data_IF_052156262885
#
_entry.id   IF_052156262885
#
_cell.length_a   1.000
_cell.length_b   1.000
_cell.length_c   1.000
_cell.angle_alpha   90.00
_cell.angle_beta   90.00
_cell.angle_gamma   90.00
#
_symmetry.space_group_name_H-M   'P 1'
#
loop_
_entity.id
_entity.type
_entity.pdbx_description
1 polymer ?
#
# COMPACT_ATOMS: atom_id res chain seq x y z
N UNK A 1 0.70 -0.55 1.21
CA UNK A 1 2.10 -0.64 0.17
C UNK A 1 1.20 0.41 -1.02
N UNK A 2 1.93 1.26 -1.07
CA UNK A 2 1.75 2.28 -2.72
C UNK A 2 2.69 2.43 -3.58
N UNK A 3 2.59 2.35 -4.48
CA UNK A 3 3.52 2.15 -5.44
C UNK A 3 3.03 3.26 -6.51
N UNK A 4 4.04 4.08 -7.22
CA UNK A 4 4.07 4.69 -7.82
C UNK A 4 4.57 4.79 -9.27
N UNK A 5 3.82 4.89 -10.11
CA UNK A 5 3.89 4.56 -11.84
C UNK A 5 4.05 6.03 -12.51
N UNK A 6 5.11 6.52 -12.78
CA UNK A 6 5.90 7.91 -13.84
C UNK A 6 4.82 7.59 -15.09
N UNK A 7 3.82 8.48 -15.05
CA UNK A 7 3.21 8.42 -16.41
C UNK A 7 3.84 9.89 -16.86
N UNK A 8 5.32 10.11 -16.97
CA UNK A 8 5.56 11.38 -17.26
C UNK A 8 5.49 11.34 -18.94
N UNK A 9 5.21 10.51 -19.71
CA UNK A 9 4.83 10.92 -21.33
C UNK A 9 2.95 12.03 -20.98
N UNK A 10 3.14 12.93 -21.05
CA UNK A 10 2.18 13.72 -20.94
C UNK A 10 0.67 13.43 -21.95
N UNK A 11 0.04 12.39 -21.25
CA UNK A 11 -1.36 11.17 -22.11
C UNK A 11 -2.59 12.39 -22.12
N UNK A 12 -1.83 13.17 -23.19
CA UNK A 12 -3.11 14.50 -23.62
C UNK A 12 -4.70 13.48 -23.84
N UNK A 13 -5.24 13.17 -22.58
CA UNK A 13 -6.69 12.52 -22.81
C UNK A 13 -7.28 13.36 -23.70
N UNK A 14 -7.90 12.82 -24.96
CA UNK A 14 -8.58 13.71 -25.99
C UNK A 14 -9.56 14.01 -25.38
N UNK A 15 -10.28 14.97 -24.48
CA UNK A 15 -11.68 15.06 -24.17
C UNK A 15 -12.30 15.07 -25.01
N UNK A 16 -12.41 15.89 -26.20
CA UNK A 16 -13.44 16.34 -27.10
C UNK A 16 -13.90 14.75 -27.53
N UNK A 17 -13.26 13.57 -26.78
CA UNK A 17 -13.67 12.42 -27.31
C UNK A 17 -14.38 11.34 -26.75
N UNK A 18 -14.72 11.74 -25.38
CA UNK A 18 -15.64 11.33 -24.12
C UNK A 18 -16.61 12.16 -24.18
N UNK A 19 -17.95 11.33 -24.47
CA UNK A 19 -19.30 11.35 -25.27
C UNK A 19 -20.00 10.65 -23.77
N UNK A 20 -19.70 10.17 -23.47
CA UNK A 20 -19.90 9.33 -21.71
C UNK A 20 -19.16 8.97 -21.00
N UNK A 21 -19.47 8.03 -19.63
CA UNK A 21 -18.98 7.08 -19.11
C UNK A 21 -18.51 5.74 -19.53
N UNK A 22 -19.67 5.16 -20.65
CA UNK A 22 -19.05 3.78 -21.41
C UNK A 22 -18.34 4.08 -22.59
N UNK A 23 -17.88 5.39 -23.06
CA UNK A 23 -16.67 5.38 -23.93
C UNK A 23 -15.32 5.59 -23.10
N UNK A 24 -15.31 6.21 -22.07
CA UNK A 24 -14.02 6.62 -21.10
C UNK A 24 -13.21 5.47 -21.43
N UNK A 25 -13.58 4.16 -21.31
CA UNK A 25 -12.62 3.04 -21.45
C UNK A 25 -11.43 2.62 -22.83
N UNK A 26 -13.01 2.89 -23.76
CA UNK A 26 -12.48 3.09 -25.28
C UNK A 26 -11.24 4.25 -25.39
N UNK A 27 -11.19 5.55 -25.20
CA UNK A 27 -10.39 6.23 -25.05
C UNK A 27 -9.48 6.70 -24.27
N UNK A 28 -9.58 6.36 -23.27
CA UNK A 28 -8.40 5.76 -22.49
C UNK A 28 -7.91 4.42 -22.19
N UNK A 29 -7.25 4.09 -23.90
CA UNK A 29 -6.08 3.14 -23.62
C UNK A 29 -5.28 3.17 -22.49
N UNK A 30 -5.74 1.88 -22.50
CA UNK A 30 -4.51 1.25 -20.96
C UNK A 30 -2.83 1.06 -21.71
N UNK A 31 -2.13 2.42 -22.24
CA UNK A 31 -0.94 2.23 -23.43
C UNK A 31 -0.08 2.38 -22.49
N UNK A 32 0.59 0.98 -21.75
CA UNK A 32 1.35 0.45 -20.85
C UNK A 32 2.66 0.48 -21.63
N UNK A 33 3.18 1.27 -23.03
CA UNK A 33 4.21 1.06 -23.46
C UNK A 33 5.15 1.99 -22.56
N UNK A 34 4.67 3.36 -22.24
CA UNK A 34 5.37 3.99 -21.46
C UNK A 34 5.61 4.18 -20.41
N UNK A 35 5.03 3.42 -19.65
CA UNK A 35 4.58 3.21 -18.19
C UNK A 35 5.93 2.31 -17.24
N UNK A 36 6.29 3.20 -16.40
CA UNK A 36 7.46 2.43 -15.11
C UNK A 36 7.41 3.00 -13.92
N UNK A 37 7.86 2.38 -13.58
CA UNK A 37 8.19 1.55 -11.85
C UNK A 37 9.12 2.73 -11.67
N UNK A 38 8.47 4.06 -11.07
CA UNK A 38 8.98 5.35 -10.37
C UNK A 38 10.26 5.43 -8.82
N UNK A 39 9.46 4.99 -8.24
CA UNK A 39 9.36 4.39 -6.72
C UNK A 39 8.92 3.42 -5.79
N UNK A 40 9.54 2.96 -4.69
CA UNK A 40 8.54 2.31 -4.00
C UNK A 40 8.20 3.02 -2.86
N UNK A 41 7.51 3.15 -1.83
CA UNK A 41 7.19 3.03 -1.24
C UNK A 41 6.39 2.13 -0.34
N UNK A 42 6.73 2.15 1.05
CA UNK A 42 6.06 1.14 2.48
C UNK A 42 5.98 1.55 3.13
N UNK A 43 4.67 1.66 3.66
CA UNK A 43 3.86 2.08 4.79
C UNK A 43 3.34 1.27 6.01
N UNK A 44 4.16 1.27 7.23
CA UNK A 44 3.72 0.49 7.99
C UNK A 44 3.36 0.74 9.28
N UNK A 45 1.80 0.67 9.92
CA UNK A 45 1.11 0.88 10.58
C UNK A 45 1.08 0.08 11.53
N UNK A 46 1.09 0.12 13.10
CA UNK A 46 0.58 -0.49 13.88
C UNK A 46 0.06 0.01 14.79
N UNK A 47 -1.08 -0.36 15.64
CA UNK A 47 -1.98 0.39 16.31
C UNK A 47 -2.35 -0.66 17.52
N UNK A 48 -1.90 -0.93 18.81
CA UNK A 48 -2.27 -1.51 19.62
C UNK A 48 -2.96 -0.70 20.56
N UNK A 49 -3.98 -1.50 21.37
CA UNK A 49 -4.82 -0.99 22.17
C UNK A 49 -5.08 -1.77 23.05
N UNK A 50 -4.34 -1.19 24.65
CA UNK A 50 -4.74 -2.22 26.09
C UNK A 50 -6.08 -1.75 26.61
N UNK A 51 -6.97 -1.90 26.92
CA UNK A 51 -8.14 -1.57 27.39
C UNK A 51 -8.00 -2.42 29.13
N UNK A 52 -7.98 -1.82 30.15
CA UNK A 52 -7.87 -2.50 31.33
C UNK A 52 -9.45 -2.10 31.95
N UNK A 53 -10.06 -2.52 32.64
CA UNK A 53 -11.55 -2.27 33.30
C UNK A 53 -12.06 -3.30 34.41
N UNK A 54 -11.76 -2.56 35.52
CA UNK A 54 -11.72 -2.98 36.83
C UNK A 54 -13.43 -2.72 37.57
N UNK A 55 -14.37 -3.32 37.24
CA UNK A 55 -15.39 -2.57 38.17
C UNK A 55 -16.14 -3.79 39.61
N UNK A 56 -16.46 -2.90 40.83
CA UNK A 56 -16.79 -3.43 41.95
C UNK A 56 -18.37 -2.82 41.92
N UNK A 57 -19.57 -3.79 42.11
CA UNK A 57 -20.97 -3.26 42.22
C UNK A 57 -21.28 -4.24 43.82
N UNK A 58 -21.68 -3.40 44.45
CA UNK A 58 -22.14 -4.06 45.79
C UNK A 58 -23.58 -3.24 46.18
N UNK A 59 -24.77 -4.69 45.95
CA UNK A 59 -25.98 -4.52 46.39
C UNK A 59 -25.84 -4.76 47.84
N UNK A 60 -26.90 -3.92 48.63
CA UNK A 60 -27.24 -4.50 50.18
C UNK A 60 -28.84 -4.05 50.20
N UNK A 61 -29.82 -4.96 50.36
CA UNK A 61 -31.26 -4.98 50.77
C UNK A 61 -31.51 -4.77 52.11
N UNK A 62 -32.02 -4.16 52.56
CA UNK A 62 -32.79 -3.81 53.49
C UNK A 62 -33.85 -3.88 54.10
N UNK A 63 -34.17 -4.43 55.49
CA UNK A 63 -35.74 -3.98 55.86
C UNK A 63 -35.76 -3.77 57.20
N UNK A 64 -36.14 -2.54 57.82
CA UNK A 64 -36.09 -2.59 59.17
C UNK A 64 -37.48 -2.76 59.64
N UNK A 65 -38.56 -2.44 59.14
CA UNK A 65 -39.78 -2.50 59.36
C UNK A 65 -41.05 -3.57 58.38
N UNK A 66 -42.05 -3.21 58.85
CA UNK A 66 -43.32 -4.20 57.73
C UNK A 66 -43.66 -3.09 57.20
N UNK A 67 -43.27 -1.60 56.86
CA UNK A 67 -43.34 -0.72 55.91
C UNK A 67 -42.16 -0.08 55.53
N UNK A 68 -40.79 -0.30 55.75
CA UNK A 68 -39.87 0.13 55.42
C UNK A 68 -38.87 -0.83 54.95
N UNK A 69 -38.65 -0.64 53.42
CA UNK A 69 -37.35 -1.66 53.13
C UNK A 69 -37.02 -0.77 51.88
N UNK A 70 -35.60 -1.30 51.59
CA UNK A 70 -35.26 -0.30 50.43
C UNK A 70 -33.53 -1.32 49.92
N UNK A 71 -33.01 -0.57 49.27
CA UNK A 71 -31.86 -1.12 48.38
C UNK A 71 -30.85 0.09 48.65
N UNK A 72 -29.43 -0.22 48.98
CA UNK A 72 -28.32 0.69 48.71
C UNK A 72 -27.51 0.01 47.66
N UNK A 73 -27.03 0.46 46.49
CA UNK A 73 -25.99 0.24 45.62
C UNK A 73 -24.83 0.83 45.39
N UNK A 74 -23.85 0.30 45.84
CA UNK A 74 -22.58 0.86 45.83
C UNK A 74 -21.56 0.41 44.56
N UNK A 75 -21.40 1.10 43.45
CA UNK A 75 -20.34 0.78 42.27
C UNK A 75 -19.42 2.19 42.33
N UNK A 76 -18.53 1.09 41.51
CA UNK A 76 -17.23 2.07 41.55
C UNK A 76 -16.68 1.00 40.17
N UNK A 77 -16.39 2.03 38.90
CA UNK A 77 -15.71 1.36 37.78
C UNK A 77 -14.48 2.14 37.43
N UNK A 78 -13.61 1.31 37.30
CA UNK A 78 -12.07 1.76 36.68
C UNK A 78 -11.82 1.33 35.94
N UNK A 79 -11.37 2.54 34.54
CA UNK A 79 -10.82 1.93 33.21
C UNK A 79 -9.70 2.64 32.76
N UNK A 80 -8.77 2.08 32.36
CA UNK A 80 -7.50 2.77 32.03
C UNK A 80 -7.44 1.77 30.65
N UNK A 81 -7.11 2.62 29.50
CA UNK A 81 -6.49 2.79 28.28
C UNK A 81 -5.48 2.94 27.37
N UNK A 82 -4.61 2.23 27.16
CA UNK A 82 -3.21 2.55 26.46
C UNK A 82 -2.94 2.18 25.47
N UNK A 83 -2.89 3.01 24.19
CA UNK A 83 -2.63 3.16 23.29
C UNK A 83 -1.51 3.07 22.72
N UNK A 84 -0.93 2.34 22.07
CA UNK A 84 0.86 2.59 21.29
C UNK A 84 0.34 2.44 19.78
N UNK A 85 1.03 3.50 19.11
CA UNK A 85 0.81 3.59 17.67
C UNK A 85 2.40 4.04 17.02
N UNK A 86 2.37 2.40 16.43
CA UNK A 86 3.77 3.01 15.64
C UNK A 86 3.93 2.76 14.52
N UNK A 87 3.98 3.80 13.37
CA UNK A 87 4.56 4.17 11.87
C UNK A 87 5.66 4.15 11.29
N UNK A 88 6.05 3.12 10.14
CA UNK A 88 7.04 2.59 9.67
C UNK A 88 7.13 3.35 8.14
N UNK A 89 7.31 4.23 7.80
CA UNK A 89 7.44 4.80 6.01
C UNK A 89 8.84 4.00 5.54
N UNK A 90 9.54 3.46 4.61
CA UNK A 90 9.97 3.21 3.69
C UNK A 90 9.79 3.94 2.45
N UNK A 91 11.10 4.21 1.91
CA UNK A 91 10.79 4.77 0.85
C UNK A 91 12.07 4.51 -0.38
N UNK A 92 11.91 4.39 -1.61
CA UNK A 92 13.44 3.58 -2.64
C UNK A 92 12.75 4.40 -4.11
N UNK A 93 13.54 5.61 -4.51
CA UNK A 93 13.82 6.17 -5.58
C UNK A 93 14.20 4.92 -6.89
N UNK A 94 13.45 3.96 -7.24
CA UNK A 94 13.64 3.03 -8.24
C UNK A 94 14.15 3.99 -9.33
N UNK A 95 13.62 4.78 -10.14
CA UNK A 95 13.90 5.43 -11.33
C UNK A 95 14.89 5.58 -11.34
N UNK A 96 15.67 6.55 -9.98
CA UNK A 96 17.31 6.92 -10.06
C UNK A 96 17.89 5.94 -10.00
N UNK A 97 17.95 4.74 -9.22
CA UNK A 97 18.43 3.34 -9.59
C UNK A 97 19.16 2.56 -10.56
N UNK A 98 17.67 2.27 -11.28
CA UNK A 98 17.55 1.83 -12.49
C UNK A 98 18.06 2.63 -13.95
N UNK A 99 18.36 3.74 -13.71
CA UNK A 99 19.22 4.78 -14.27
C UNK A 99 20.49 4.18 -14.39
N UNK A 100 21.23 3.87 -13.60
CA UNK A 100 22.25 3.61 -13.32
C UNK A 100 22.72 2.11 -14.23
N UNK A 101 23.74 2.28 -14.69
CA UNK A 101 24.25 0.87 -15.78
C UNK A 101 24.31 -0.26 -14.45
N UNK A 102 25.55 0.02 -13.41
CA UNK A 102 25.90 -0.72 -12.01
C UNK A 102 24.32 -1.52 -11.28
N UNK A 103 23.21 -0.73 -11.11
CA UNK A 103 22.48 -0.96 -10.53
C UNK A 103 21.29 -1.51 -11.51
N UNK A 104 21.59 -1.29 -12.33
CA UNK A 104 20.57 -2.31 -13.70
C UNK A 104 20.57 -3.47 -13.92
N UNK A 105 22.26 -3.48 -14.42
CA UNK A 105 23.12 -4.79 -14.28
C UNK A 105 22.80 -5.71 -12.96
N UNK A 106 22.64 -5.40 -11.68
CA UNK A 106 22.66 -6.50 -10.54
C UNK A 106 21.11 -6.27 -10.64
N UNK A 107 20.18 -5.34 -11.13
CA UNK A 107 18.63 -6.15 -11.02
C UNK A 107 18.49 -7.28 -11.98
N UNK A 108 18.93 -6.86 -13.61
CA UNK A 108 18.56 -7.88 -14.71
C UNK A 108 19.41 -9.39 -13.87
N UNK A 109 20.46 -9.50 -13.14
CA UNK A 109 21.16 -10.60 -13.12
C UNK A 109 20.09 -11.74 -11.92
N UNK A 110 19.89 -10.28 -10.61
CA UNK A 110 19.15 -11.30 -9.87
C UNK A 110 17.78 -11.48 -10.61
N UNK A 111 16.91 -10.77 -11.01
CA UNK A 111 15.58 -10.79 -11.87
C UNK A 111 15.57 -10.71 -13.22
N UNK A 112 16.32 -12.02 -14.38
CA UNK A 112 15.98 -12.19 -14.86
C UNK A 112 14.63 -11.28 -16.37
N UNK A 113 13.24 -11.98 -15.25
CA UNK A 113 11.97 -10.83 -15.75
C UNK A 113 12.05 -9.67 -16.13
N UNK A 114 13.27 -8.67 -15.18
CA UNK A 114 13.11 -7.32 -15.57
C UNK A 114 13.68 -7.49 -17.25
N UNK A 115 15.07 -8.35 -17.51
CA UNK A 115 15.96 -7.95 -18.50
C UNK A 115 14.75 -8.43 -19.30
N UNK A 116 14.03 -10.09 -19.37
CA UNK A 116 12.91 -10.29 -20.86
C UNK A 116 12.21 -9.03 -21.36
N UNK A 117 11.70 -8.25 -20.38
CA UNK A 117 10.22 -7.25 -20.10
C UNK A 117 11.03 -5.75 -20.74
N UNK A 118 12.16 -5.50 -21.20
CA UNK A 118 12.54 -4.43 -21.05
C UNK A 118 11.71 -3.22 -22.05
N UNK A 119 11.14 -2.00 -21.58
CA UNK A 119 10.35 -0.75 -22.09
C UNK A 119 11.12 -0.08 -23.31
N UNK A 120 11.22 0.77 -24.12
CA UNK A 120 11.61 1.76 -24.97
C UNK A 120 12.78 2.26 -24.14
N UNK A 121 12.52 2.71 -22.92
CA UNK A 121 13.58 3.35 -21.95
C UNK A 121 14.08 2.38 -20.80
N UNK A 122 15.69 2.45 -21.85
CA UNK A 122 16.68 1.22 -21.19
C UNK A 122 16.75 2.07 -19.76
N UNK A 123 16.59 2.98 -18.80
CA UNK A 123 16.91 3.82 -18.12
C UNK A 123 15.64 3.57 -17.04
N UNK A 124 14.85 3.34 -17.39
CA UNK A 124 13.85 2.78 -16.47
C UNK A 124 12.95 1.20 -16.83
N UNK A 125 12.69 0.52 -15.54
CA UNK A 125 12.30 -0.37 -15.06
C UNK A 125 10.53 -0.48 -15.65
N UNK A 126 10.43 -1.01 -17.11
CA UNK A 126 8.94 -0.94 -17.81
C UNK A 126 8.38 -1.75 -16.57
N UNK A 127 6.89 -1.59 -16.72
CA UNK A 127 5.70 -1.95 -16.27
C UNK A 127 5.54 -3.68 -16.14
N UNK A 128 5.67 -3.67 -17.69
CA UNK A 128 5.81 -5.18 -18.22
C UNK A 128 6.69 -6.66 -17.27
N UNK A 129 7.40 -5.81 -16.91
CA UNK A 129 7.99 -6.79 -15.98
C UNK A 129 7.47 -7.37 -14.82
N UNK A 130 6.33 -6.35 -14.80
CA UNK A 130 5.55 -6.18 -13.14
C UNK A 130 4.20 -6.41 -12.95
N UNK A 131 3.67 -7.07 -14.29
CA UNK A 131 2.32 -7.71 -14.45
C UNK A 131 1.91 -8.84 -14.07
N UNK A 132 0.79 -9.37 -13.60
CA UNK A 132 0.41 -9.81 -13.43
C UNK A 132 -0.47 -11.30 -13.98
N UNK A 133 0.40 -11.88 -14.68
CA UNK A 133 -0.38 -12.45 -16.09
C UNK A 133 -1.43 -13.66 -15.53
N UNK A 134 -1.52 -13.88 -14.19
CA UNK A 134 -2.71 -14.61 -13.61
C UNK A 134 -3.96 -13.66 -13.46
N UNK A 135 -3.85 -12.59 -13.68
CA UNK A 135 -5.11 -11.68 -13.42
C UNK A 135 -6.12 -11.61 -14.29
N UNK A 136 -6.99 -11.98 -14.42
CA UNK A 136 -8.37 -11.77 -15.01
C UNK A 136 -9.25 -10.42 -15.02
N UNK A 137 -8.53 -9.65 -15.91
CA UNK A 137 -9.56 -8.16 -16.30
C UNK A 137 -10.54 -8.20 -16.60
N UNK A 138 -11.22 -9.18 -17.32
CA UNK A 138 -12.41 -9.03 -18.05
C UNK A 138 -13.70 -9.41 -17.47
N UNK A 139 -13.72 -9.68 -15.40
CA UNK A 139 -15.02 -10.09 -14.99
C UNK A 139 -15.31 -8.45 -13.98
N UNK A 140 -14.65 -7.43 -14.40
CA UNK A 140 -14.77 -6.34 -13.46
C UNK A 140 -16.55 -6.22 -13.66
N UNK A 141 -17.33 -6.00 -13.09
CA UNK A 141 -18.54 -4.98 -13.21
C UNK A 141 -19.13 -5.96 -13.65
N UNK A 142 -18.95 -7.47 -13.53
CA UNK A 142 -19.82 -8.67 -14.67
C UNK A 142 -19.61 -8.14 -16.25
N UNK A 143 -18.23 -8.06 -16.32
CA UNK A 143 -17.44 -7.82 -17.75
C UNK A 143 -17.96 -6.52 -18.34
N UNK A 144 -18.70 -5.74 -17.70
CA UNK A 144 -19.26 -3.90 -18.41
C UNK A 144 -18.30 -3.41 -18.89
N UNK A 145 -16.91 -3.32 -17.49
CA UNK A 145 -15.71 -2.68 -18.14
C UNK A 145 -14.44 -3.09 -18.25
N UNK A 146 -13.43 -3.14 -19.45
CA UNK A 146 -12.13 -3.54 -19.03
C UNK A 146 -11.60 -3.14 -18.07
N UNK A 147 -10.99 -3.62 -17.30
CA UNK A 147 -9.58 -2.83 -16.35
C UNK A 147 -8.23 -3.28 -17.01
N UNK A 148 -7.54 -2.34 -16.66
CA UNK A 148 -6.09 -3.01 -17.09
C UNK A 148 -5.47 -3.74 -16.85
N UNK A 149 -4.10 -4.39 -16.55
CA UNK A 149 -3.22 -5.26 -16.01
C UNK A 149 -3.06 -5.09 -14.42
N UNK A 150 -3.04 -5.95 -13.74
CA UNK A 150 -2.61 -5.44 -12.41
C UNK A 150 -1.13 -5.96 -12.31
N UNK A 151 -0.55 -5.28 -11.58
CA UNK A 151 0.69 -5.30 -10.92
C UNK A 151 0.61 -7.04 -10.07
N UNK A 152 1.97 -7.55 -10.55
CA UNK A 152 2.45 -8.65 -9.41
C UNK A 152 3.16 -8.00 -8.32
N UNK A 153 2.33 -8.12 -6.91
CA UNK A 153 2.44 -7.66 -5.66
C UNK A 153 3.84 -8.30 -5.31
N UNK A 154 3.65 -10.23 -4.85
CA UNK A 154 4.81 -10.62 -5.05
C UNK A 154 6.09 -10.58 -5.56
N UNK A 155 6.05 -10.27 -7.08
CA UNK A 155 7.22 -9.58 -7.58
C UNK A 155 7.78 -8.32 -7.25
N UNK A 156 7.18 -7.30 -7.04
CA UNK A 156 7.39 -6.63 -7.00
C UNK A 156 7.71 -5.75 -5.12
N UNK A 157 7.37 -7.42 -4.07
CA UNK A 157 7.80 -7.06 -2.97
C UNK A 157 9.43 -7.91 -2.87
N UNK A 158 9.40 -9.08 -3.74
CA UNK A 158 10.88 -9.44 -3.88
C UNK A 158 11.78 -8.15 -4.50
N UNK A 159 11.50 -7.53 -5.34
CA UNK A 159 12.46 -6.30 -5.70
C UNK A 159 12.42 -5.38 -4.90
N UNK A 160 11.61 -5.02 -3.97
CA UNK A 160 11.27 -4.24 -2.55
C UNK A 160 12.73 -4.64 -1.42
N UNK A 161 12.75 -5.92 -1.23
CA UNK A 161 13.48 -6.85 -0.19
C UNK A 161 14.94 -6.14 -1.10
N UNK A 162 15.26 -6.48 -2.37
CA UNK A 162 16.58 -6.94 -3.12
C UNK A 162 16.86 -5.22 -2.49
N UNK A 163 16.16 -4.01 -3.05
CA UNK A 163 16.54 -2.48 -2.28
C UNK A 163 16.55 -2.08 -1.13
N UNK A 164 16.06 -2.77 -0.22
CA UNK A 164 16.26 -2.48 1.01
C UNK A 164 17.33 -3.30 1.47
N UNK A 165 18.04 -4.45 1.32
CA UNK A 165 18.69 -5.14 1.58
C UNK A 165 20.43 -4.69 0.91
N UNK A 166 20.01 -4.12 -0.40
CA UNK A 166 21.01 -3.64 -0.84
C UNK A 166 21.29 -1.83 -0.83
N UNK A 167 20.50 -1.14 0.51
CA UNK A 167 20.82 0.23 0.71
C UNK A 167 22.42 0.66 0.44
N UNK A 168 22.20 2.38 -0.55
CA UNK A 168 23.34 2.72 0.18
C UNK A 168 24.38 2.27 -1.41
N UNK A 169 23.76 1.12 -1.93
CA UNK A 169 24.87 0.18 -2.79
C UNK A 169 23.82 0.54 -4.19
N UNK A 170 22.70 0.39 -4.15
CA UNK A 170 22.21 0.27 -5.55
C UNK A 170 21.00 1.47 -5.72
N UNK A 171 20.76 1.79 -3.96
CA UNK A 171 19.83 3.13 -4.24
C UNK A 171 20.32 4.65 -3.72
N UNK A 172 21.75 5.11 -4.70
CA UNK A 172 21.30 6.36 -4.62
C UNK A 172 20.31 7.35 -3.96
N UNK A 173 20.07 7.87 -3.04
CA UNK A 173 19.27 8.95 -2.78
C UNK A 173 17.97 8.64 -2.23
N UNK A 174 18.31 6.97 -1.69
CA UNK A 174 17.03 6.36 -0.99
C UNK A 174 17.03 7.64 0.17
N UNK A 175 15.91 7.67 0.86
CA UNK A 175 15.42 8.05 2.71
C UNK A 175 15.73 7.06 3.26
N UNK A 176 16.76 6.88 4.28
CA UNK A 176 16.11 5.94 5.34
C UNK A 176 14.95 6.56 6.06
N UNK A 177 13.79 5.73 6.44
CA UNK A 177 13.07 5.50 7.88
C UNK A 177 12.90 7.17 8.05
N UNK A 178 12.39 7.94 7.79
CA UNK A 178 11.56 8.78 9.05
C UNK A 178 11.04 8.29 9.94
N UNK A 179 10.93 7.98 11.15
CA UNK A 179 10.39 7.71 12.41
C UNK A 179 9.89 8.91 12.78
N UNK A 180 8.55 9.15 12.53
CA UNK A 180 8.10 9.84 13.06
C UNK A 180 7.32 9.48 14.58
N UNK A 181 7.72 10.15 15.81
CA UNK A 181 7.15 9.43 16.46
C UNK A 181 6.03 10.15 17.42
#
# INVERSE_FOLDING_TARGET
>A
YSFVFDETMAYTIPTNKITGVDNIFEVLKNDTTNMALNNYSFNYVRSNELEKTNGINLQYDFKITRFLSGNIKFGNKFRTKTRTYDKNHEYAPVAAAAGLAGPRAALEEEFPRIAENRGPDARRLSIWAFINDNYDSSNFMKGRYPLGPAADLDFMMEIFQFFRENYGRYSPGASTIDEYI
#
